data_IF_137133349234
#
_entry.id   IF_137133349234
#
_cell.length_a   1.000
_cell.length_b   1.000
_cell.length_c   1.000
_cell.angle_alpha   90.00
_cell.angle_beta   90.00
_cell.angle_gamma   90.00
#
_symmetry.space_group_name_H-M   'P 1'
#
loop_
_entity.id
_entity.type
_entity.pdbx_description
1 polymer ?
#
# COMPACT_ATOMS: atom_id res chain seq x y z
N UNK A 1 -33.29 -7.16 7.32
CA UNK A 1 -32.09 -6.53 8.11
C UNK A 1 -30.98 -6.82 6.95
N UNK A 2 -30.14 -5.98 6.31
CA UNK A 2 -29.28 -5.96 5.68
C UNK A 2 -27.92 -7.19 6.48
N UNK A 3 -27.47 -7.94 5.90
CA UNK A 3 -26.37 -8.86 6.59
C UNK A 3 -25.49 -7.92 6.43
N UNK A 4 -24.44 -7.97 7.69
CA UNK A 4 -23.40 -6.88 7.82
C UNK A 4 -21.88 -7.72 7.04
N UNK A 5 -21.22 -6.97 6.00
CA UNK A 5 -19.86 -7.75 5.51
C UNK A 5 -18.74 -7.56 6.48
N UNK A 6 -18.32 -8.65 6.69
CA UNK A 6 -17.43 -8.96 7.84
C UNK A 6 -16.15 -9.23 6.60
N UNK A 7 -15.13 -7.96 6.87
CA UNK A 7 -13.80 -7.69 6.37
C UNK A 7 -13.07 -8.37 6.74
N UNK A 8 -12.16 -9.42 5.67
CA UNK A 8 -11.58 -10.45 6.46
C UNK A 8 -9.63 -9.93 6.30
N UNK A 9 -9.27 -10.08 7.34
CA UNK A 9 -7.44 -9.67 6.82
C UNK A 9 -7.01 -10.34 5.80
N UNK A 10 -5.91 -9.78 5.47
CA UNK A 10 -4.86 -10.53 4.15
C UNK A 10 -3.71 -10.57 4.48
N UNK A 11 -3.13 -11.78 4.58
CA UNK A 11 -1.85 -12.12 4.84
C UNK A 11 -0.74 -12.75 3.81
N UNK A 12 -0.28 -11.90 2.87
CA UNK A 12 0.65 -12.92 2.05
C UNK A 12 2.29 -12.35 2.79
N UNK A 13 2.57 -13.85 2.61
CA UNK A 13 4.13 -13.90 3.19
C UNK A 13 4.98 -13.93 2.03
N UNK A 14 5.99 -12.63 2.28
CA UNK A 14 7.02 -12.74 1.40
C UNK A 14 7.79 -13.68 0.95
N UNK A 15 8.48 -13.58 -0.20
CA UNK A 15 9.47 -14.31 -0.65
C UNK A 15 10.65 -12.97 -1.25
N UNK A 16 11.73 -13.90 -2.01
CA UNK A 16 12.79 -13.05 -2.39
C UNK A 16 12.71 -12.35 -3.95
N UNK A 17 11.39 -12.56 -4.37
CA UNK A 17 11.30 -11.27 -5.32
C UNK A 17 9.41 -10.90 -4.91
N UNK A 18 9.22 -11.12 -4.04
CA UNK A 18 7.66 -10.40 -3.52
C UNK A 18 7.84 -9.65 -2.06
N UNK A 19 6.39 -9.08 -1.86
CA UNK A 19 7.01 -7.97 -0.70
C UNK A 19 6.22 -8.92 0.26
N UNK A 20 6.66 -8.52 1.61
CA UNK A 20 5.48 -9.65 2.67
C UNK A 20 4.13 -8.15 3.00
N UNK A 21 3.05 -8.41 2.69
CA UNK A 21 1.97 -7.41 3.04
C UNK A 21 0.91 -8.44 3.92
N UNK A 22 0.58 -7.38 4.98
CA UNK A 22 -0.47 -8.08 5.54
C UNK A 22 -1.56 -6.43 5.71
N UNK A 23 -2.61 -6.71 5.25
CA UNK A 23 -4.02 -5.63 5.76
C UNK A 23 -4.89 -6.57 6.67
N UNK A 24 -4.62 -5.35 7.45
CA UNK A 24 -5.60 -5.56 8.68
C UNK A 24 -6.87 -4.74 8.61
N UNK A 25 -7.83 -5.75 8.59
CA UNK A 25 -9.20 -5.26 8.66
C UNK A 25 -9.62 -4.60 9.73
N UNK A 26 -8.86 -5.22 10.91
CA UNK A 26 -9.96 -4.40 12.05
C UNK A 26 -9.20 -3.23 12.61
N UNK A 27 -8.10 -2.39 12.36
CA UNK A 27 -7.35 -1.38 12.33
C UNK A 27 -7.34 -0.27 10.96
N UNK A 28 -7.72 -1.11 9.56
CA UNK A 28 -7.24 -0.35 8.71
C UNK A 28 -6.23 -0.02 8.17
N UNK A 29 -5.09 -0.77 8.81
CA UNK A 29 -3.64 -0.59 8.23
C UNK A 29 -3.20 -1.58 7.85
N UNK A 30 -2.51 -0.93 6.11
CA UNK A 30 -1.77 -2.18 5.59
C UNK A 30 -0.22 -1.79 5.46
N UNK A 31 0.05 -3.00 5.68
CA UNK A 31 1.89 -3.16 5.62
C UNK A 31 1.91 -3.56 4.23
N UNK A 32 3.45 -2.87 3.74
CA UNK A 32 4.55 -3.81 2.68
C UNK A 32 5.87 -3.64 2.82
N UNK A 33 6.47 -4.51 2.90
CA UNK A 33 7.73 -4.57 3.23
C UNK A 33 8.35 -5.95 1.94
N UNK A 34 9.41 -5.39 1.43
CA UNK A 34 10.61 -5.87 1.04
C UNK A 34 10.82 -5.52 -0.33
N UNK A 35 11.38 -6.43 -1.05
CA UNK A 35 11.66 -6.31 -2.68
C UNK A 35 9.95 -6.76 -3.17
N UNK A 36 9.82 -6.09 -4.62
CA UNK A 36 8.45 -6.07 -5.23
C UNK A 36 8.92 -6.38 -6.96
N UNK A 37 9.49 -7.70 -7.38
CA UNK A 37 9.56 -8.07 -8.91
C UNK A 37 9.13 -9.55 -9.62
N UNK A 38 7.82 -9.52 -9.18
CA UNK A 38 6.90 -10.91 -9.44
C UNK A 38 7.27 -11.32 -11.21
N UNK A 39 7.34 -12.14 -11.31
CA UNK A 39 7.03 -12.57 -12.63
C UNK A 39 5.50 -12.29 -13.14
N UNK A 40 4.70 -12.32 -12.45
CA UNK A 40 3.49 -11.63 -12.97
C UNK A 40 2.47 -10.66 -11.86
N UNK A 41 3.18 -9.36 -11.83
CA UNK A 41 2.67 -8.76 -11.16
C UNK A 41 0.81 -8.52 -11.09
N UNK A 42 0.37 -8.14 -12.05
CA UNK A 42 -0.71 -8.55 -11.84
C UNK A 42 -1.61 -9.67 -11.09
N UNK A 43 -1.03 -10.90 -11.75
CA UNK A 43 -1.63 -11.45 -10.71
C UNK A 43 -1.61 -11.90 -9.44
N UNK A 44 -0.39 -11.21 -8.87
CA UNK A 44 0.33 -10.81 -7.36
C UNK A 44 -0.51 -9.99 -6.82
N UNK A 45 -0.83 -8.67 -6.93
CA UNK A 45 -1.23 -7.68 -6.65
C UNK A 45 -3.15 -7.76 -6.69
N UNK A 46 -3.53 -8.64 -7.17
CA UNK A 46 -5.17 -8.61 -7.83
C UNK A 46 -5.70 -8.75 -6.50
N UNK A 47 -5.32 -9.77 -5.37
CA UNK A 47 -5.81 -9.80 -4.17
C UNK A 47 -5.39 -8.73 -3.29
N UNK A 48 -4.59 -8.16 -3.54
CA UNK A 48 -4.35 -6.91 -2.61
C UNK A 48 -5.14 -5.56 -2.98
N UNK A 49 -5.43 -5.52 -4.64
CA UNK A 49 -6.48 -4.38 -5.01
C UNK A 49 -7.36 -4.92 -4.97
N UNK A 50 -8.01 -5.80 -5.03
CA UNK A 50 -9.36 -6.41 -4.61
C UNK A 50 -9.54 -6.12 -2.95
N UNK A 51 -8.66 -6.27 -2.29
CA UNK A 51 -8.95 -5.95 -1.05
C UNK A 51 -9.05 -4.42 -0.29
N UNK A 52 -8.35 -3.85 -1.24
CA UNK A 52 -8.66 -2.26 -1.20
C UNK A 52 -9.38 -1.94 -1.09
N UNK A 53 -10.31 -2.38 -2.28
CA UNK A 53 -11.16 -1.68 -2.94
C UNK A 53 -12.84 -2.12 -2.62
N UNK A 54 -12.52 -3.46 -2.22
CA UNK A 54 -13.72 -4.02 -1.02
C UNK A 54 -13.83 -3.14 0.59
N UNK A 55 -12.18 -2.62 1.25
CA UNK A 55 -12.11 -2.24 2.48
C UNK A 55 -12.81 -0.59 2.25
N UNK A 56 -12.49 0.07 1.43
CA UNK A 56 -13.05 1.11 0.99
C UNK A 56 -14.50 1.13 0.20
N UNK A 57 -15.21 0.26 -0.24
CA UNK A 57 -16.41 0.36 -0.17
C UNK A 57 -17.55 0.28 0.86
N UNK A 58 -16.41 -1.00 2.22
CA UNK A 58 -17.56 -1.40 3.06
C UNK A 58 -17.29 -1.17 4.31
N UNK A 59 -15.66 -0.84 4.33
CA UNK A 59 -15.24 -0.42 5.96
C UNK A 59 -15.41 1.20 6.13
N UNK A 60 -15.65 1.61 7.37
CA UNK A 60 -15.93 3.51 7.75
C UNK A 60 -14.76 3.41 8.34
N UNK A 61 -13.50 2.38 8.50
CA UNK A 61 -12.21 3.06 9.21
C UNK A 61 -11.31 3.83 8.38
N UNK A 62 -10.29 4.32 8.71
CA UNK A 62 -9.87 5.38 7.84
C UNK A 62 -8.79 3.94 7.20
N UNK A 63 -7.90 4.42 5.91
CA UNK A 63 -7.02 3.44 5.70
C UNK A 63 -5.68 3.63 5.75
N UNK A 64 -4.79 2.98 6.25
CA UNK A 64 -3.51 3.62 6.14
C UNK A 64 -2.53 2.51 5.49
N UNK A 65 -1.86 3.47 5.02
CA UNK A 65 -0.91 2.32 3.95
C UNK A 65 0.91 2.65 4.42
N UNK A 66 1.39 1.93 4.87
CA UNK A 66 2.57 1.73 5.87
C UNK A 66 3.39 0.70 4.91
N UNK A 67 4.40 1.92 4.20
CA UNK A 67 5.51 0.92 3.13
C UNK A 67 6.97 1.08 3.63
N UNK A 68 7.28 -0.35 3.06
CA UNK A 68 9.15 -0.37 3.53
C UNK A 68 9.41 -0.87 2.13
N UNK A 69 8.98 -0.32 1.08
CA UNK A 69 9.40 -1.11 -0.60
C UNK A 69 11.15 -0.92 -0.49
N UNK A 70 11.49 -1.36 -0.93
CA UNK A 70 12.99 -1.26 -1.55
C UNK A 70 13.42 -1.10 -2.86
N UNK A 71 13.09 -2.42 -3.54
CA UNK A 71 13.18 -2.02 -4.62
C UNK A 71 11.74 -2.76 -5.47
N UNK A 72 11.16 -2.35 -6.69
CA UNK A 72 10.23 -2.28 -7.24
C UNK A 72 10.55 -2.39 -9.12
N UNK A 73 10.18 -3.98 -9.75
CA UNK A 73 10.55 -3.76 -11.53
C UNK A 73 8.70 -2.77 -11.75
N UNK A 74 8.92 -2.51 -13.04
CA UNK A 74 7.62 -1.48 -13.70
C UNK A 74 6.75 -1.82 -13.32
N UNK A 75 6.54 -3.35 -13.76
CA UNK A 75 4.92 -3.37 -13.46
C UNK A 75 4.61 -3.36 -11.80
N UNK A 76 5.38 -3.66 -10.89
CA UNK A 76 5.33 -3.50 -9.68
C UNK A 76 4.48 -1.89 -8.90
N UNK A 77 5.57 -1.00 -9.92
CA UNK A 77 5.35 0.52 -9.89
C UNK A 77 3.79 0.40 -10.77
N UNK A 78 3.68 0.26 -11.68
CA UNK A 78 2.42 0.29 -12.29
C UNK A 78 1.00 -0.33 -11.08
N UNK A 79 1.56 -1.81 -10.70
CA UNK A 79 0.10 -2.10 -9.34
C UNK A 79 -0.13 -1.28 -8.19
N UNK A 80 1.10 -0.49 -8.20
CA UNK A 80 1.08 0.69 -6.83
C UNK A 80 0.43 1.86 -7.21
N UNK A 81 0.81 2.20 -8.29
CA UNK A 81 -0.33 3.14 -9.29
C UNK A 81 -1.72 3.05 -9.14
N UNK A 82 -1.75 1.91 -9.36
CA UNK A 82 -3.62 1.19 -9.69
C UNK A 82 -3.84 1.33 -8.29
N UNK A 83 -3.42 1.27 -7.10
CA UNK A 83 -3.68 1.17 -5.33
C UNK A 83 -3.81 3.05 -5.14
N UNK A 84 -2.80 3.37 -5.55
CA UNK A 84 -2.48 4.89 -5.39
C UNK A 84 -4.10 5.87 -5.48
N UNK A 85 -4.25 5.44 -6.93
CA UNK A 85 -5.62 5.54 -7.71
C UNK A 85 -6.37 5.43 -7.16
N UNK A 86 -7.00 4.41 -6.85
CA UNK A 86 -8.03 4.01 -5.94
C UNK A 86 -7.94 5.39 -4.30
N UNK A 87 -6.84 5.05 -3.94
CA UNK A 87 -7.27 5.70 -2.51
C UNK A 87 -7.48 7.65 -2.94
N UNK A 88 -6.88 7.99 -4.29
CA UNK A 88 -7.34 9.30 -4.83
C UNK A 88 -8.71 9.32 -4.65
N UNK A 89 -9.48 8.09 -5.53
CA UNK A 89 -10.56 8.41 -5.80
C UNK A 89 -11.41 8.57 -4.39
N UNK A 90 -10.99 7.76 -3.30
CA UNK A 90 -11.87 7.78 -2.44
C UNK A 90 -11.77 9.03 -1.39
N UNK A 91 -10.57 9.72 -1.29
CA UNK A 91 -10.35 10.79 -0.79
C UNK A 91 -10.96 11.89 -1.24
N UNK A 92 -11.03 12.07 -3.15
CA UNK A 92 -12.08 12.86 -3.17
C UNK A 92 -13.75 12.66 -2.86
N UNK A 93 -13.96 11.58 -2.58
CA UNK A 93 -15.35 10.84 -2.24
C UNK A 93 -14.90 11.30 -0.44
N UNK A 94 -14.25 11.84 0.33
CA UNK A 94 -14.25 12.14 1.67
C UNK A 94 -13.82 11.11 2.33
N UNK A 95 -13.03 10.02 2.19
CA UNK A 95 -12.52 8.89 2.78
C UNK A 95 -10.81 9.25 3.30
N UNK A 96 -10.78 9.09 4.84
CA UNK A 96 -9.49 9.08 4.98
C UNK A 96 -8.46 8.03 4.90
N UNK A 97 -7.95 8.64 4.04
CA UNK A 97 -6.98 7.56 3.61
C UNK A 97 -5.54 8.55 3.83
N UNK A 98 -4.12 7.51 3.82
CA UNK A 98 -2.87 8.55 3.94
C UNK A 98 -1.85 7.01 3.81
N UNK A 99 -0.76 7.12 3.60
CA UNK A 99 0.40 6.58 2.93
C UNK A 99 1.70 7.29 3.55
N UNK A 100 2.42 6.56 4.24
CA UNK A 100 3.50 6.91 5.07
C UNK A 100 4.37 6.06 4.73
N UNK A 101 5.69 6.04 3.50
CA UNK A 101 6.56 5.25 2.87
C UNK A 101 7.82 5.74 4.01
N UNK A 102 8.38 4.81 4.25
CA UNK A 102 9.59 4.44 5.36
C UNK A 102 10.69 3.85 4.37
N UNK A 103 11.82 4.59 3.94
CA UNK A 103 13.26 4.47 3.36
C UNK A 103 14.64 4.10 3.85
N UNK A 104 15.36 3.44 2.99
CA UNK A 104 16.61 3.60 4.53
C UNK A 104 17.30 4.49 3.79
N UNK A 105 17.61 5.83 4.22
CA UNK A 105 18.76 6.74 3.54
C UNK A 105 19.78 6.45 2.48
N UNK A 106 20.02 5.62 2.62
CA UNK A 106 21.27 4.93 1.48
C UNK A 106 20.71 5.01 0.26
N UNK A 107 19.08 4.50 0.49
CA UNK A 107 18.65 4.33 -0.92
C UNK A 107 17.91 5.48 -1.63
N UNK A 108 18.50 5.88 -2.53
CA UNK A 108 18.27 6.83 -3.08
C UNK A 108 16.85 6.70 -4.39
N UNK A 109 17.04 5.84 -4.78
CA UNK A 109 16.09 5.44 -5.74
C UNK A 109 14.93 5.50 -5.32
N UNK A 110 14.42 4.89 -4.37
CA UNK A 110 13.06 4.77 -3.57
C UNK A 110 12.87 6.04 -3.27
N UNK A 111 13.72 6.89 -3.29
CA UNK A 111 12.81 8.22 -2.06
C UNK A 111 12.49 8.75 -3.25
N UNK A 112 13.26 8.91 -4.61
CA UNK A 112 12.77 9.40 -6.24
C UNK A 112 11.55 8.81 -6.94
N UNK A 113 11.43 7.55 -6.47
CA UNK A 113 10.12 6.90 -6.93
C UNK A 113 8.96 7.63 -5.72
N UNK A 114 8.82 7.59 -4.48
CA UNK A 114 8.23 7.42 -3.61
C UNK A 114 7.52 9.42 -3.77
N UNK A 115 8.39 10.13 -4.57
CA UNK A 115 8.12 11.35 -4.63
C UNK A 115 7.19 11.60 -5.61
N UNK A 116 7.75 11.08 -6.47
CA UNK A 116 6.93 10.74 -7.92
C UNK A 116 5.57 10.67 -7.48
N UNK A 117 5.09 9.45 -7.04
CA UNK A 117 4.29 9.17 -6.28
C UNK A 117 3.21 10.11 -5.48
N UNK A 118 4.07 10.75 -5.06
CA UNK A 118 3.16 11.60 -4.32
C UNK A 118 2.74 12.72 -5.11
N UNK A 119 3.46 12.94 -6.30
CA UNK A 119 2.67 14.41 -7.02
C UNK A 119 1.47 14.25 -7.31
N UNK A 120 0.89 12.85 -7.49
CA UNK A 120 0.04 12.37 -7.89
C UNK A 120 -1.14 12.56 -6.87
N UNK A 121 -1.38 12.33 -5.82
CA UNK A 121 -1.74 12.30 -4.90
C UNK A 121 -1.92 13.40 -3.90
N UNK A 122 -3.33 13.98 -4.11
CA UNK A 122 -3.76 14.82 -2.66
C UNK A 122 -4.26 14.42 -1.14
N UNK A 123 -3.97 13.08 -0.73
CA UNK A 123 -4.18 12.59 0.41
C UNK A 123 -3.19 12.60 0.98
N UNK A 124 -2.89 12.31 2.48
CA UNK A 124 -1.67 12.70 3.05
C UNK A 124 -0.99 11.29 2.52
N UNK A 125 0.19 11.74 2.25
CA UNK A 125 1.47 11.29 1.71
C UNK A 125 2.66 11.28 2.46
N UNK A 126 3.26 10.76 3.07
CA UNK A 126 4.70 11.35 3.70
C UNK A 126 5.83 10.63 3.65
N UNK A 127 6.90 10.54 2.94
CA UNK A 127 8.31 10.22 3.12
C UNK A 127 9.05 10.42 4.35
N UNK A 128 9.42 9.10 4.76
CA UNK A 128 10.26 9.40 5.99
C UNK A 128 11.32 8.25 5.92
N UNK A 129 12.22 8.55 6.34
CA UNK A 129 13.68 7.79 6.48
C UNK A 129 13.60 6.62 7.47
N UNK A 130 13.52 5.57 7.45
CA UNK A 130 13.80 4.28 8.14
C UNK A 130 14.47 4.43 9.20
N UNK A 131 14.21 4.60 10.37
CA UNK A 131 15.28 4.29 12.04
C UNK A 131 14.82 3.03 12.43
N UNK A 132 16.62 2.57 11.87
CA UNK A 132 17.20 0.98 12.79
C UNK A 132 16.51 0.71 14.38
N UNK A 133 16.36 2.19 14.84
CA UNK A 133 16.65 2.08 16.05
C UNK A 133 14.96 1.83 16.72
N UNK A 134 13.84 2.17 16.05
CA UNK A 134 12.12 1.60 15.64
C UNK A 134 12.16 0.09 15.57
N UNK A 135 12.55 -1.03 14.97
CA UNK A 135 12.14 -2.31 15.13
C UNK A 135 11.98 -3.00 15.80
#
# INVERSE_FOLDING_TARGET
MKPEIVMKSLNIVGSQSTPTIFCNADSGVMTMQGDSYPENSFEFFSEVISWVEQFLQHATLPLQLELRLIYMNTSSVKAMMDIFDLLEAAHEQGRSVSVCWYYDPENERVVELAEEFKEDCSFTFNIEPHDETMD
#
